data_IF_400484835146
#
_entry.id   IF_400484835146
#
_cell.length_a   1.000
_cell.length_b   1.000
_cell.length_c   1.000
_cell.angle_alpha   90.00
_cell.angle_beta   90.00
_cell.angle_gamma   90.00
#
_symmetry.space_group_name_H-M   'P 1'
#
loop_
_entity.id
_entity.type
_entity.pdbx_description
1 polymer ?
#
# COMPACT_ATOMS: atom_id res chain seq x y z
N UNK A 1 20.50 -20.09 29.40
CA UNK A 1 20.24 -20.67 28.80
C UNK A 1 18.94 -20.62 27.96
N UNK A 2 17.61 -21.01 29.16
CA UNK A 2 16.39 -20.26 28.49
C UNK A 2 16.33 -19.08 27.49
N UNK A 3 16.56 -18.01 27.78
CA UNK A 3 16.30 -16.84 27.04
C UNK A 3 17.15 -16.88 25.93
N UNK A 4 18.28 -17.19 25.73
CA UNK A 4 18.79 -17.63 24.52
C UNK A 4 18.12 -18.25 23.28
N UNK A 5 17.43 -19.82 23.88
CA UNK A 5 16.39 -20.41 22.87
C UNK A 5 15.10 -20.24 22.64
N UNK A 6 15.07 -18.95 23.83
CA UNK A 6 14.06 -17.93 23.38
C UNK A 6 14.10 -16.78 22.33
N UNK A 7 15.02 -16.52 22.56
CA UNK A 7 15.42 -15.71 21.04
C UNK A 7 15.81 -16.59 19.89
N UNK A 8 16.26 -17.56 19.89
CA UNK A 8 16.05 -18.43 18.74
C UNK A 8 14.93 -19.02 18.16
N UNK A 9 14.24 -19.26 19.13
CA UNK A 9 13.03 -19.58 18.62
C UNK A 9 12.23 -18.42 18.02
N UNK A 10 12.02 -17.42 18.53
CA UNK A 10 11.22 -16.44 18.05
C UNK A 10 11.98 -15.93 16.61
N UNK A 11 13.25 -15.62 16.71
CA UNK A 11 14.09 -15.67 14.67
C UNK A 11 13.27 -16.73 13.90
N UNK A 12 13.53 -17.71 14.55
CA UNK A 12 13.05 -19.23 13.44
C UNK A 12 11.67 -19.02 13.31
N UNK A 13 10.69 -18.60 14.37
CA UNK A 13 9.54 -18.51 14.33
C UNK A 13 9.46 -17.04 13.15
N UNK A 14 9.99 -16.00 13.31
CA UNK A 14 9.99 -15.06 12.38
C UNK A 14 10.41 -15.17 10.34
N UNK A 15 11.21 -16.10 10.98
CA UNK A 15 12.02 -16.18 9.75
C UNK A 15 10.66 -17.29 8.89
N UNK A 16 10.43 -18.40 9.47
CA UNK A 16 9.18 -19.40 8.69
C UNK A 16 7.84 -18.55 8.56
N UNK A 17 7.76 -17.23 9.04
CA UNK A 17 6.51 -16.68 8.57
C UNK A 17 7.38 -15.64 7.48
N UNK A 18 8.24 -14.92 7.04
CA UNK A 18 8.30 -14.71 5.83
C UNK A 18 8.41 -15.96 5.07
N UNK A 19 9.15 -17.07 5.24
CA UNK A 19 9.18 -17.94 4.01
C UNK A 19 7.79 -18.50 3.51
N UNK A 20 6.98 -18.18 4.80
CA UNK A 20 5.13 -18.71 4.46
C UNK A 20 4.15 -17.56 3.78
N UNK A 21 4.98 -16.50 3.75
CA UNK A 21 4.37 -15.10 3.35
C UNK A 21 5.09 -15.28 1.99
N UNK A 22 6.28 -15.14 1.88
CA UNK A 22 6.83 -15.72 0.23
C UNK A 22 5.87 -16.53 -0.77
N UNK A 23 6.56 -17.68 0.37
CA UNK A 23 5.55 -19.37 -0.56
C UNK A 23 3.96 -18.63 -0.75
N UNK A 24 3.32 -18.41 0.08
CA UNK A 24 1.85 -17.76 -0.14
C UNK A 24 1.46 -16.75 -0.80
N UNK A 25 3.06 -15.58 -1.11
CA UNK A 25 2.93 -14.62 -2.28
C UNK A 25 3.21 -14.90 -3.72
N UNK A 26 3.67 -16.19 -3.73
CA UNK A 26 3.87 -17.04 -4.81
C UNK A 26 2.48 -17.71 -5.57
N UNK A 27 1.74 -18.03 -4.63
CA UNK A 27 0.43 -18.24 -4.88
C UNK A 27 -0.79 -16.97 -4.94
N UNK A 28 0.11 -15.91 -4.93
CA UNK A 28 -0.73 -14.70 -5.17
C UNK A 28 -1.13 -14.35 -6.53
N UNK A 29 -2.48 -14.51 -7.53
CA UNK A 29 -2.77 -13.81 -8.55
C UNK A 29 -1.02 -12.74 -9.22
N UNK A 30 -0.76 -13.38 -9.88
CA UNK A 30 0.53 -12.25 -10.58
C UNK A 30 -0.27 -11.29 -11.10
N UNK A 31 0.31 -9.89 -10.40
CA UNK A 31 -0.46 -8.74 -11.51
C UNK A 31 0.49 -8.91 -13.03
N UNK A 32 -0.50 -9.54 -13.80
CA UNK A 32 -0.64 -9.57 -15.15
C UNK A 32 0.47 -8.35 -15.68
N UNK A 33 1.39 -8.64 -16.26
CA UNK A 33 2.43 -7.72 -16.70
C UNK A 33 1.56 -6.63 -17.41
N UNK A 34 0.78 -5.44 -17.14
CA UNK A 34 0.41 -4.34 -18.19
C UNK A 34 -1.20 -4.27 -17.86
N UNK A 35 -1.56 -5.19 -15.95
CA UNK A 35 -2.85 -4.53 -15.85
C UNK A 35 -2.56 -3.36 -15.47
N UNK A 36 -3.88 -2.73 -16.06
CA UNK A 36 -4.18 -0.86 -15.50
C UNK A 36 -4.57 -0.95 -13.88
N UNK A 37 -3.79 -0.16 -13.64
CA UNK A 37 -4.39 0.12 -11.63
C UNK A 37 -5.75 0.14 -11.55
N UNK A 38 -6.62 0.79 -12.42
CA UNK A 38 -7.70 1.47 -12.23
C UNK A 38 -8.79 -0.65 -11.97
N UNK A 39 -8.11 -1.20 -12.93
CA UNK A 39 -8.97 -2.50 -13.33
C UNK A 39 -8.40 -3.27 -11.82
N UNK A 40 -7.03 -3.27 -11.56
CA UNK A 40 -6.69 -4.21 -10.35
C UNK A 40 -7.27 -3.68 -9.13
N UNK A 41 -7.38 -2.43 -9.10
CA UNK A 41 -8.25 -1.82 -7.62
C UNK A 41 -9.47 -2.39 -7.42
N UNK A 42 -10.53 -2.45 -8.58
CA UNK A 42 -11.71 -2.78 -9.27
C UNK A 42 -11.53 -4.26 -8.79
N UNK A 43 -10.79 -4.90 -9.37
CA UNK A 43 -10.96 -6.74 -9.20
C UNK A 43 -10.42 -6.54 -7.82
N UNK A 44 -9.51 -6.87 -7.31
CA UNK A 44 -9.39 -6.74 -5.34
C UNK A 44 -10.46 -6.37 -4.61
N UNK A 45 -10.95 -5.33 -4.57
CA UNK A 45 -12.27 -4.71 -4.26
C UNK A 45 -13.19 -5.55 -3.67
N UNK A 46 -13.77 -5.96 -5.27
CA UNK A 46 -14.57 -7.05 -5.96
C UNK A 46 -13.92 -8.36 -4.62
N UNK A 47 -13.09 -8.76 -4.94
CA UNK A 47 -12.83 -10.29 -4.95
C UNK A 47 -13.04 -10.10 -2.92
N UNK A 48 -12.51 -8.88 -2.42
CA UNK A 48 -12.25 -8.84 -0.85
C UNK A 48 -14.18 -8.60 -0.83
N UNK A 49 -15.08 -7.84 -1.22
CA UNK A 49 -16.26 -8.14 -1.04
C UNK A 49 -17.18 -9.11 -0.94
N UNK A 50 -16.25 -9.83 -1.80
CA UNK A 50 -17.08 -11.40 -1.44
C UNK A 50 -16.39 -12.11 -0.26
N UNK A 51 -16.02 -11.89 0.18
CA UNK A 51 -14.72 -12.44 1.90
C UNK A 51 -15.57 -11.75 2.88
N UNK A 52 -15.96 -10.36 2.78
CA UNK A 52 -15.95 -10.00 4.31
C UNK A 52 -17.60 -9.26 4.17
N UNK A 53 -18.09 -8.91 5.45
CA UNK A 53 -19.64 -8.16 5.50
C UNK A 53 -19.45 -6.78 5.29
N UNK A 54 -18.00 -6.19 5.71
CA UNK A 54 -17.33 -4.95 5.56
C UNK A 54 -18.47 -4.37 4.50
N UNK A 55 -18.70 -3.06 4.38
CA UNK A 55 -19.02 -2.49 3.42
C UNK A 55 -17.64 -1.98 3.05
N UNK A 56 -17.69 -1.81 1.41
CA UNK A 56 -16.15 -1.35 1.14
C UNK A 56 -16.69 -0.37 0.15
N UNK A 57 -16.47 1.00 -0.29
CA UNK A 57 -17.04 1.70 -1.15
C UNK A 57 -15.71 2.38 -1.51
N UNK A 58 -15.60 2.23 -3.13
CA UNK A 58 -14.41 2.17 -4.36
C UNK A 58 -15.10 3.43 -4.76
N UNK A 59 -13.93 4.55 -4.74
CA UNK A 59 -14.39 5.35 -6.15
C UNK A 59 -13.19 5.88 -6.91
N UNK A 60 -13.09 5.75 -7.78
CA UNK A 60 -12.25 6.17 -8.79
C UNK A 60 -12.37 7.22 -9.86
N UNK A 61 -11.30 8.28 -10.14
CA UNK A 61 -11.43 9.00 -11.11
C UNK A 61 -10.40 9.25 -12.07
N UNK A 62 -10.70 9.91 -12.59
CA UNK A 62 -9.16 9.86 -14.06
C UNK A 62 -7.82 9.38 -13.24
N UNK A 63 -7.07 8.69 -13.59
CA UNK A 63 -5.53 8.07 -13.52
C UNK A 63 -4.91 8.78 -14.08
N UNK A 64 -3.83 9.18 -13.97
CA UNK A 64 -2.56 10.02 -14.62
C UNK A 64 -1.39 8.56 -15.40
N UNK A 65 -0.91 8.58 -16.02
CA UNK A 65 -0.82 7.52 -17.23
C UNK A 65 0.86 7.44 -16.07
N UNK A 66 0.60 5.71 -15.74
CA UNK A 66 1.19 5.12 -14.81
C UNK A 66 2.49 4.05 -15.67
N UNK A 67 4.00 4.20 -15.05
CA UNK A 67 4.84 3.11 -16.02
C UNK A 67 4.60 1.81 -14.87
N UNK A 68 4.71 0.67 -15.51
CA UNK A 68 4.85 -0.24 -14.89
C UNK A 68 5.13 -0.67 -13.81
N UNK A 69 6.53 -0.09 -13.71
CA UNK A 69 7.17 -0.29 -12.15
C UNK A 69 6.30 0.08 -11.08
N UNK A 70 5.71 1.73 -10.95
CA UNK A 70 4.83 2.14 -10.43
C UNK A 70 3.69 1.60 -10.21
N UNK A 71 3.20 1.05 -10.98
CA UNK A 71 1.36 0.67 -11.05
C UNK A 71 1.93 -0.64 -9.99
N UNK A 72 3.10 -1.73 -10.29
CA UNK A 72 3.04 -2.92 -8.95
C UNK A 72 3.65 -2.32 -7.87
N UNK A 73 3.87 -1.52 -7.53
CA UNK A 73 4.13 -0.44 -5.94
C UNK A 73 3.02 -0.11 -5.67
N UNK A 74 1.91 0.72 -6.59
CA UNK A 74 1.00 0.90 -6.10
C UNK A 74 -0.10 -0.17 -5.49
N UNK A 75 -0.31 -1.13 -6.72
CA UNK A 75 -0.87 -2.51 -6.24
C UNK A 75 -0.96 -3.23 -5.04
N UNK A 76 0.50 -3.39 -4.94
CA UNK A 76 1.73 -3.76 -3.80
C UNK A 76 0.78 -3.01 -2.18
N UNK A 77 0.71 -1.74 -2.50
CA UNK A 77 -0.02 -0.71 -1.42
C UNK A 77 -0.85 -0.95 -1.09
N UNK A 78 -1.43 -0.59 -2.08
CA UNK A 78 -3.26 -1.35 -1.97
C UNK A 78 -3.60 -2.38 -1.35
N UNK A 79 -3.44 -3.53 -1.89
CA UNK A 79 -3.38 -4.83 -1.48
C UNK A 79 -2.77 -5.01 0.44
N UNK A 80 -1.47 -4.26 0.74
CA UNK A 80 -1.91 -4.37 2.23
C UNK A 80 -2.52 -3.48 3.02
N UNK A 81 -3.08 -2.71 2.53
CA UNK A 81 -3.78 -1.40 3.18
C UNK A 81 -4.92 -1.92 2.85
N UNK A 82 -5.56 -2.75 2.22
CA UNK A 82 -7.08 -3.19 1.88
C UNK A 82 -7.09 -4.52 3.08
N UNK A 83 -6.16 -5.48 3.03
CA UNK A 83 -6.11 -6.47 4.29
C UNK A 83 -5.79 -6.08 5.75
N UNK A 84 -4.84 -4.89 5.42
CA UNK A 84 -4.92 -4.55 6.95
C UNK A 84 -6.56 -3.93 7.53
N UNK A 85 -7.27 -2.99 6.58
CA UNK A 85 -8.56 -2.35 7.02
C UNK A 85 -9.49 -3.79 7.49
N UNK A 86 -9.18 -4.76 6.66
CA UNK A 86 -10.66 -5.77 6.19
C UNK A 86 -9.92 -6.25 7.99
N UNK A 87 -8.65 -7.16 7.81
CA UNK A 87 -8.02 -8.20 8.99
C UNK A 87 -8.01 -7.74 10.02
N UNK A 88 -7.75 -6.76 10.40
CA UNK A 88 -7.28 -5.90 11.85
C UNK A 88 -8.14 -4.54 12.37
N UNK A 89 -8.53 -4.36 11.18
CA UNK A 89 -9.24 -2.63 12.06
C UNK A 89 -10.54 -3.17 12.62
N UNK A 90 -11.19 -3.88 12.65
CA UNK A 90 -12.29 -4.11 13.26
C UNK A 90 -13.88 -3.04 12.91
N UNK A 91 -13.10 -2.89 11.49
CA UNK A 91 -13.87 -1.66 11.18
C UNK A 91 -15.52 -1.88 10.54
N UNK A 92 -16.71 -0.96 10.11
CA UNK A 92 -18.16 -0.97 10.03
C UNK A 92 -17.81 -0.77 8.86
N UNK A 93 -16.66 -0.10 8.30
CA UNK A 93 -16.90 0.81 6.64
C UNK A 93 -15.70 1.01 6.25
N UNK A 94 -15.44 0.41 4.99
CA UNK A 94 -14.12 0.96 4.36
C UNK A 94 -14.36 1.72 3.57
N UNK A 95 -13.51 2.91 2.94
CA UNK A 95 -13.49 3.56 1.82
C UNK A 95 -12.07 3.56 0.70
N UNK A 96 -11.98 3.52 -0.29
CA UNK A 96 -10.97 3.77 -1.37
C UNK A 96 -11.49 5.17 -2.43
N UNK A 97 -10.24 6.16 -2.61
CA UNK A 97 -10.45 6.94 -3.05
C UNK A 97 -9.12 6.42 -4.30
N UNK A 98 -9.11 6.95 -5.60
CA UNK A 98 -8.02 6.92 -6.31
C UNK A 98 -8.06 7.91 -7.22
N UNK A 99 -7.15 8.86 -7.47
CA UNK A 99 -7.27 10.04 -8.74
C UNK A 99 -6.07 10.76 -8.65
N UNK A 100 -6.33 11.36 -10.21
CA UNK A 100 -5.22 12.54 -10.30
C UNK A 100 -5.15 13.10 -9.45
N UNK A 101 -3.55 14.01 -9.20
CA UNK A 101 -3.47 14.94 -8.37
C UNK A 101 -2.55 15.88 -9.35
N UNK A 102 -3.04 16.86 -9.88
CA UNK A 102 -2.45 18.27 -10.98
C UNK A 102 -2.54 17.14 -12.10
N UNK A 103 -1.73 17.70 -12.94
CA UNK A 103 -1.70 17.06 -14.47
C UNK A 103 -1.09 15.31 -14.66
N UNK A 104 -0.51 15.00 -13.47
CA UNK A 104 0.72 13.68 -13.42
C UNK A 104 0.89 13.08 -12.29
N UNK A 105 0.33 14.09 -11.76
CA UNK A 105 0.26 13.03 -10.11
C UNK A 105 -0.84 12.08 -9.73
N UNK A 106 -0.59 11.22 -8.85
CA UNK A 106 -1.62 9.87 -8.63
C UNK A 106 -1.74 10.07 -6.43
N UNK A 107 -2.59 10.26 -6.47
CA UNK A 107 -2.98 9.96 -5.26
C UNK A 107 -4.00 8.52 -5.27
N UNK A 108 -3.86 7.78 -3.87
CA UNK A 108 -4.09 6.28 -3.36
C UNK A 108 -4.83 6.81 -1.96
N UNK A 109 -5.60 6.94 -1.43
CA UNK A 109 -6.38 6.80 -0.17
C UNK A 109 -7.35 5.24 0.38
N UNK A 110 -7.05 4.92 1.62
CA UNK A 110 -7.45 3.42 1.54
C UNK A 110 -8.11 3.76 3.51
N UNK A 111 -8.95 4.24 3.64
CA UNK A 111 -9.60 4.75 5.16
C UNK A 111 -10.47 3.55 5.87
N UNK A 112 -10.73 3.19 7.11
CA UNK A 112 -11.47 2.34 7.71
C UNK A 112 -11.59 3.36 9.25
N UNK A 113 -13.40 2.75 9.68
CA UNK A 113 -13.54 3.47 10.80
C UNK A 113 -13.58 2.56 11.75
N UNK A 114 -12.37 1.73 11.93
CA UNK A 114 -12.31 0.92 13.15
C UNK A 114 -11.33 1.15 13.77
N UNK A 115 -10.60 0.59 14.48
CA UNK A 115 -10.03 0.56 16.17
C UNK A 115 -9.05 1.40 16.13
N UNK A 116 -8.47 1.41 14.88
CA UNK A 116 -6.86 2.27 14.64
C UNK A 116 -5.88 1.86 15.37
N UNK A 117 -4.79 2.44 15.26
CA UNK A 117 -3.29 1.61 15.56
C UNK A 117 -3.04 2.11 16.84
N UNK A 118 -3.19 1.59 17.88
CA UNK A 118 -2.31 1.79 18.77
C UNK A 118 -0.86 2.38 19.03
N UNK A 119 -0.26 3.46 19.87
CA UNK A 119 1.02 4.14 19.76
C UNK A 119 2.44 3.20 19.66
N UNK A 120 1.87 2.38 20.68
CA UNK A 120 2.87 1.15 20.57
C UNK A 120 3.21 0.18 19.07
N UNK A 121 2.75 0.13 18.45
CA UNK A 121 2.10 -0.51 17.40
C UNK A 121 2.56 0.12 16.19
N UNK A 122 2.58 1.35 16.10
CA UNK A 122 2.74 2.14 14.82
C UNK A 122 4.33 2.34 14.71
N UNK A 123 4.46 2.13 13.22
CA UNK A 123 5.92 1.61 12.58
C UNK A 123 6.17 0.31 12.54
N UNK A 124 5.78 -0.71 13.55
CA UNK A 124 6.51 -1.74 14.06
C UNK A 124 5.95 -3.00 12.89
N UNK A 125 4.77 -2.83 12.48
CA UNK A 125 4.33 -4.06 11.35
C UNK A 125 5.22 -4.05 10.50
N UNK A 126 5.15 -5.45 9.86
CA UNK A 126 5.85 -5.74 8.66
C UNK A 126 4.93 -5.15 7.41
N UNK A 127 3.47 -4.95 7.81
CA UNK A 127 3.11 -4.87 6.44
C UNK A 127 2.92 -2.55 6.06
N UNK A 128 3.25 -2.38 7.74
CA UNK A 128 3.51 -0.79 7.07
C UNK A 128 5.02 -0.44 6.81
N UNK A 129 6.26 -1.70 7.20
CA UNK A 129 7.48 -1.36 6.66
C UNK A 129 7.65 -1.91 5.04
N UNK A 130 6.81 -2.80 4.96
CA UNK A 130 6.85 -3.28 3.50
C UNK A 130 5.85 -1.68 2.54
N UNK A 131 4.99 -1.51 2.94
CA UNK A 131 4.36 -0.32 2.25
C UNK A 131 5.07 0.93 2.08
N UNK A 132 6.17 1.16 3.14
CA UNK A 132 7.15 2.22 3.01
C UNK A 132 8.56 1.76 2.06
N UNK A 133 8.69 0.63 2.01
CA UNK A 133 9.73 0.52 1.10
C UNK A 133 8.98 0.47 -0.40
N UNK A 134 7.78 0.18 -0.94
CA UNK A 134 7.58 0.47 -1.85
C UNK A 134 6.78 1.66 -2.14
N UNK A 135 7.18 2.41 -1.10
CA UNK A 135 6.65 3.73 -1.70
C UNK A 135 8.32 4.43 -1.93
N UNK A 136 9.34 4.34 -1.14
CA UNK A 136 9.93 4.50 -1.53
C UNK A 136 11.02 4.19 -2.72
N UNK A 137 10.99 2.84 -3.20
CA UNK A 137 11.00 2.41 -4.75
C UNK A 137 11.17 3.45 -6.04
N UNK A 138 9.64 3.84 -5.52
CA UNK A 138 8.92 4.27 -6.61
C UNK A 138 8.98 6.15 -6.59
N UNK A 139 9.90 6.73 -5.51
CA UNK A 139 9.28 7.85 -4.82
C UNK A 139 8.35 8.92 -4.70
N UNK A 140 7.67 8.09 -4.51
CA UNK A 140 5.80 8.51 -3.30
C UNK A 140 6.44 8.87 -2.18
N UNK A 141 5.36 9.26 -1.09
CA UNK A 141 4.86 9.65 -0.35
C UNK A 141 3.66 9.10 0.33
N UNK A 142 3.93 8.16 1.61
CA UNK A 142 3.34 7.38 2.49
C UNK A 142 2.68 7.70 3.46
N UNK A 143 1.92 8.43 4.21
CA UNK A 143 1.52 8.33 5.07
C UNK A 143 0.44 7.86 5.64
N UNK A 144 0.82 7.58 6.96
CA UNK A 144 -0.54 6.66 7.67
C UNK A 144 -0.83 7.41 9.08
N UNK A 145 -2.52 8.00 8.57
CA UNK A 145 -3.20 8.69 10.13
C UNK A 145 -3.63 7.58 10.59
N UNK A 146 -3.69 7.53 12.28
CA UNK A 146 -4.35 6.87 12.48
C UNK A 146 -4.46 7.03 14.30
N UNK A 147 -5.73 7.03 15.21
CA UNK A 147 -5.78 7.40 16.38
C UNK A 147 -6.89 6.10 17.04
N UNK A 148 -6.71 5.88 18.24
CA UNK A 148 -7.29 5.00 19.26
C UNK A 148 -8.68 5.42 18.85
N UNK A 149 -9.74 4.45 18.08
CA UNK A 149 -11.22 4.00 17.92
C UNK A 149 -11.70 5.43 16.90
N UNK A 150 -10.66 5.97 16.16
CA UNK A 150 -10.69 6.41 14.78
C UNK A 150 -10.83 6.12 13.46
N UNK A 151 -10.17 4.90 13.71
CA UNK A 151 -9.94 4.03 12.54
C UNK A 151 -8.48 4.41 11.61
N UNK A 152 -8.48 4.18 10.76
CA UNK A 152 -7.01 4.26 9.95
C UNK A 152 -7.07 4.71 8.54
N UNK A 153 -6.28 5.38 8.35
CA UNK A 153 -6.11 6.02 6.79
C UNK A 153 -4.62 5.98 6.04
N UNK A 154 -4.24 5.23 5.10
CA UNK A 154 -3.36 4.96 4.64
C UNK A 154 -3.41 5.71 3.10
N UNK A 155 -2.44 6.81 3.03
CA UNK A 155 -2.16 7.70 1.79
C UNK A 155 -0.95 7.41 1.27
N UNK A 156 -1.20 7.10 -0.29
CA UNK A 156 0.33 6.86 -0.98
C UNK A 156 -0.34 8.49 -2.13
N UNK A 157 0.91 9.06 -1.98
CA UNK A 157 1.10 9.81 -3.11
C UNK A 157 2.78 10.36 -3.66
N UNK A 158 2.09 10.20 -5.51
CA UNK A 158 2.98 9.71 -6.44
C UNK A 158 3.28 10.93 -6.79
N UNK A 159 4.37 11.45 -7.16
CA UNK A 159 4.35 12.61 -8.68
C UNK A 159 5.85 11.98 -9.74
N UNK A 160 5.42 12.23 -10.54
CA UNK A 160 6.41 11.90 -11.86
C UNK A 160 7.73 13.02 -11.33
N UNK A 161 9.02 12.06 -11.74
CA UNK A 161 10.14 12.90 -11.16
C UNK A 161 9.99 14.25 -12.77
N UNK A 162 10.17 15.54 -11.91
CA UNK A 162 10.61 16.39 -12.56
C UNK A 162 11.69 16.38 -13.45
N UNK A 163 11.03 16.46 -14.74
CA UNK A 163 12.43 16.83 -15.90
C UNK A 163 12.64 18.13 -15.86
N UNK A 164 14.23 18.66 -15.49
CA UNK A 164 14.35 19.89 -15.81
C UNK A 164 15.27 19.49 -16.98
N UNK A 165 14.04 20.22 -17.85
CA UNK A 165 15.41 20.52 -19.12
C UNK A 165 16.05 21.31 -18.84
N UNK A 166 17.72 21.02 -19.10
CA UNK A 166 18.95 21.88 -18.79
C UNK A 166 18.29 23.57 -20.09
N UNK A 167 17.72 24.41 -19.79
CA UNK A 167 18.12 25.63 -20.38
C UNK A 167 19.04 25.60 -21.29
N UNK A 168 18.90 26.12 -22.55
CA UNK A 168 19.80 26.48 -23.40
C UNK A 168 21.14 26.85 -23.55
N UNK A 169 22.34 26.12 -23.66
CA UNK A 169 23.54 26.57 -23.32
C UNK A 169 23.84 27.67 -24.28
N UNK A 170 23.63 28.71 -23.61
CA UNK A 170 24.22 29.75 -24.43
C UNK A 170 25.52 30.04 -24.80
N UNK A 171 25.73 29.51 -26.14
CA UNK A 171 27.54 29.88 -26.50
C UNK A 171 27.42 30.89 -26.48
N UNK A 172 28.89 31.41 -25.57
CA UNK A 172 29.38 32.26 -25.86
C UNK A 172 30.26 32.59 -27.49
N UNK A 173 30.20 33.63 -27.75
CA UNK A 173 31.11 33.79 -29.25
C UNK A 173 32.12 34.89 -28.24
#
# INVERSE_FOLDING_TARGET
HVVKTLETAVELARTNMIEARRSVGALRPQSSEGEDVAAALHRMTDLTRRTTDVPIDLTIGELPPLGGGVEREIIGIFQEALTNAVRHARARKIAIHASAVRSLGFRLSVADDGRGIAKEHRGTGFGMTSMQERAERIGASLTIVTAPRSGTEVVLAWEPPSFSIPGPVHAAR
#
